data_IF_267020408853
#
_entry.id   IF_267020408853
#
_cell.length_a   1.000
_cell.length_b   1.000
_cell.length_c   1.000
_cell.angle_alpha   90.00
_cell.angle_beta   90.00
_cell.angle_gamma   90.00
#
_symmetry.space_group_name_H-M   'P 1'
#
loop_
_entity.id
_entity.type
_entity.pdbx_description
1 polymer ?
#
# COMPACT_ATOMS: atom_id res chain seq x y z
N UNK A 1 -21.58 5.00 14.46
CA UNK A 1 -22.55 5.92 13.50
C UNK A 1 -21.69 7.26 13.28
N UNK A 2 -21.12 7.46 12.07
CA UNK A 2 -22.46 7.30 10.54
C UNK A 2 -21.36 7.23 9.37
N UNK A 3 -20.91 6.29 8.73
CA UNK A 3 -20.54 6.28 7.68
C UNK A 3 -20.56 7.69 6.70
N UNK A 4 -20.17 8.01 5.97
CA UNK A 4 -20.44 9.26 4.71
C UNK A 4 -19.48 8.29 3.58
N UNK A 5 -21.02 7.49 2.84
CA UNK A 5 -21.25 7.43 1.57
C UNK A 5 -21.60 7.99 0.49
N UNK A 6 -20.68 8.90 0.20
CA UNK A 6 -20.50 9.76 -1.35
C UNK A 6 -21.22 9.34 -2.38
N UNK A 7 -21.97 9.36 -2.67
CA UNK A 7 -23.08 9.19 -3.99
C UNK A 7 -22.61 9.97 -4.76
N UNK A 8 -21.61 9.32 -5.79
CA UNK A 8 -21.15 9.80 -7.08
C UNK A 8 -22.23 10.73 -7.97
N UNK A 9 -22.36 11.65 -8.14
CA UNK A 9 -22.99 12.45 -9.42
C UNK A 9 -22.44 12.02 -11.11
N UNK A 10 -22.65 11.31 -11.56
CA UNK A 10 -22.65 10.97 -12.77
C UNK A 10 -22.17 11.82 -13.81
N UNK A 11 -20.82 12.93 -14.26
CA UNK A 11 -20.93 14.08 -14.86
C UNK A 11 -20.50 12.92 -15.94
N UNK A 12 -21.48 12.89 -17.09
CA UNK A 12 -20.90 12.71 -18.47
C UNK A 12 -20.29 13.85 -19.53
N UNK A 13 -18.96 13.60 -19.59
CA UNK A 13 -17.88 14.70 -20.05
C UNK A 13 -17.80 14.26 -21.56
N UNK A 14 -18.16 14.85 -22.69
CA UNK A 14 -17.90 14.48 -23.81
C UNK A 14 -16.67 14.32 -24.39
N UNK A 15 -16.56 13.03 -25.14
CA UNK A 15 -15.27 12.32 -25.49
C UNK A 15 -14.72 13.33 -26.63
N UNK A 16 -13.77 14.07 -26.23
CA UNK A 16 -12.78 14.77 -27.43
C UNK A 16 -11.89 14.02 -27.56
N UNK A 17 -11.46 13.07 -29.15
CA UNK A 17 -10.83 12.48 -29.09
C UNK A 17 -9.57 13.34 -29.27
N UNK A 18 -8.45 13.30 -28.78
CA UNK A 18 -7.08 14.18 -29.12
C UNK A 18 -5.76 13.93 -27.66
N UNK A 19 -4.98 12.91 -28.17
CA UNK A 19 -3.87 13.19 -27.23
C UNK A 19 -3.75 12.54 -25.88
N UNK A 20 -3.48 11.09 -25.76
CA UNK A 20 -3.10 10.86 -24.12
C UNK A 20 -2.20 11.38 -23.42
N UNK A 21 -2.88 11.63 -22.07
CA UNK A 21 -1.64 12.11 -20.92
C UNK A 21 -0.75 10.91 -21.33
N UNK A 22 0.52 11.96 -21.77
CA UNK A 22 1.92 11.66 -21.40
C UNK A 22 2.12 10.19 -20.23
N UNK A 23 2.23 9.09 -20.90
CA UNK A 23 2.59 7.54 -19.67
C UNK A 23 4.12 8.78 -18.85
N UNK A 24 3.59 8.65 -17.62
CA UNK A 24 4.58 8.76 -16.77
C UNK A 24 5.86 7.64 -17.19
N UNK A 25 6.58 7.91 -17.58
CA UNK A 25 7.93 6.14 -18.10
C UNK A 25 7.22 5.64 -17.12
N UNK A 26 7.32 4.38 -17.80
CA UNK A 26 6.87 2.94 -16.75
C UNK A 26 8.50 3.03 -16.17
N UNK A 27 9.09 3.04 -14.61
CA UNK A 27 10.03 2.58 -14.31
C UNK A 27 10.05 1.18 -14.44
N UNK A 28 10.29 0.15 -15.21
CA UNK A 28 10.02 -1.19 -16.04
C UNK A 28 12.01 -1.28 -16.20
N UNK A 29 12.48 -1.89 -14.84
CA UNK A 29 13.26 -2.71 -15.15
C UNK A 29 12.95 -4.12 -14.66
N UNK A 30 12.59 -4.95 -15.37
CA UNK A 30 12.12 -6.03 -15.57
C UNK A 30 13.65 -6.70 -15.10
N UNK A 31 13.74 -7.25 -13.59
CA UNK A 31 14.38 -7.90 -12.92
C UNK A 31 14.60 -7.60 -11.53
N UNK A 32 14.26 -6.49 -11.30
CA UNK A 32 15.24 -6.20 -9.87
C UNK A 32 13.80 -5.99 -8.48
N UNK A 33 13.25 -7.06 -8.44
CA UNK A 33 12.22 -6.86 -6.70
C UNK A 33 12.48 -5.69 -6.19
N UNK A 34 12.01 -4.59 -6.01
CA UNK A 34 11.91 -4.17 -4.84
C UNK A 34 12.65 -4.13 -3.20
N UNK A 35 13.81 -3.63 -2.64
CA UNK A 35 14.09 -4.17 -1.50
C UNK A 35 13.14 -3.47 -0.63
N UNK A 36 12.06 -4.21 -0.19
CA UNK A 36 10.79 -3.87 0.55
C UNK A 36 11.53 -3.71 2.13
N UNK A 37 12.53 -4.42 2.51
CA UNK A 37 13.39 -4.55 3.78
C UNK A 37 13.86 -3.18 3.71
N UNK A 38 15.03 -2.82 2.93
CA UNK A 38 15.26 -1.30 2.81
C UNK A 38 14.17 -0.24 2.92
N UNK A 39 13.41 -0.58 2.41
CA UNK A 39 12.69 0.56 2.27
C UNK A 39 11.76 0.73 3.72
N UNK A 40 11.48 -0.37 4.82
CA UNK A 40 10.97 -0.21 5.45
C UNK A 40 12.07 -0.04 6.66
N UNK A 41 12.99 -0.26 6.81
CA UNK A 41 14.54 0.38 7.28
C UNK A 41 14.56 1.76 7.03
N UNK A 42 14.42 2.03 5.91
CA UNK A 42 14.62 3.42 5.63
C UNK A 42 13.74 4.26 6.20
N UNK A 43 12.49 3.94 6.57
CA UNK A 43 11.05 4.06 7.33
C UNK A 43 11.57 4.26 8.45
N UNK A 44 11.92 3.30 9.14
CA UNK A 44 12.31 3.19 10.61
C UNK A 44 13.51 4.11 11.23
N UNK A 45 14.39 4.71 10.12
CA UNK A 45 15.39 5.59 10.61
C UNK A 45 14.99 7.09 10.79
N UNK A 46 13.93 7.36 9.68
CA UNK A 46 13.43 8.45 10.11
C UNK A 46 11.95 8.31 11.50
N UNK A 47 11.80 7.98 12.35
CA UNK A 47 10.76 7.46 13.46
C UNK A 47 9.72 7.30 12.50
N UNK A 48 9.48 6.59 11.65
CA UNK A 48 8.01 6.65 10.89
C UNK A 48 7.61 5.17 11.00
N UNK A 49 6.56 4.62 11.98
CA UNK A 49 6.36 3.37 12.76
C UNK A 49 5.87 2.69 11.36
N UNK A 50 6.03 1.53 10.85
CA UNK A 50 5.61 0.48 9.95
C UNK A 50 5.04 -0.74 10.18
N UNK A 51 4.31 -1.55 9.81
CA UNK A 51 4.05 -2.81 9.62
C UNK A 51 3.67 -3.25 8.33
N UNK A 52 4.40 -4.70 8.14
CA UNK A 52 3.51 -5.27 6.96
C UNK A 52 1.77 -5.20 6.31
N UNK A 53 1.66 -4.64 4.90
CA UNK A 53 0.95 -4.86 4.42
C UNK A 53 -0.17 -6.44 4.36
N UNK A 54 -1.70 -6.58 3.87
CA UNK A 54 -1.33 -7.78 3.47
C UNK A 54 -0.93 -8.35 1.84
N UNK A 55 -0.22 -9.04 1.94
CA UNK A 55 0.47 -9.89 0.55
C UNK A 55 -0.21 -9.69 -0.85
N UNK A 56 -0.17 -9.18 -2.10
CA UNK A 56 -0.84 -9.13 -2.86
C UNK A 56 -0.45 -10.97 -3.84
N UNK A 57 -1.79 -11.33 -4.03
CA UNK A 57 -2.02 -12.48 -4.47
C UNK A 57 -2.60 -12.69 -5.82
N UNK A 58 -2.07 -13.07 -7.22
CA UNK A 58 -2.12 -13.12 -8.27
C UNK A 58 -3.01 -14.03 -8.63
N UNK A 59 -2.92 -15.28 -7.99
CA UNK A 59 -3.81 -16.14 -7.84
C UNK A 59 -5.39 -15.91 -7.27
N UNK A 60 -5.68 -14.73 -6.59
CA UNK A 60 -6.71 -14.69 -5.56
C UNK A 60 -7.59 -13.63 -6.47
N UNK A 61 -8.90 -14.19 -6.46
CA UNK A 61 -9.90 -13.39 -7.42
C UNK A 61 -9.93 -11.72 -6.68
N UNK A 62 -9.53 -11.02 -5.89
CA UNK A 62 -9.35 -9.96 -5.40
C UNK A 62 -7.99 -9.65 -5.43
N UNK A 63 -6.86 -10.34 -6.10
CA UNK A 63 -5.97 -9.71 -5.86
C UNK A 63 -5.10 -9.70 -4.39
N UNK A 64 -6.34 -9.91 -3.29
CA UNK A 64 -5.67 -9.79 -2.12
C UNK A 64 -4.97 -11.15 -1.44
N UNK A 65 -3.84 -11.29 -0.60
CA UNK A 65 -3.89 -12.81 0.21
C UNK A 65 -4.16 -13.01 1.70
N UNK A 66 -5.30 -11.95 1.91
CA UNK A 66 -6.00 -12.07 3.02
C UNK A 66 -7.30 -12.71 3.38
N UNK A 67 -7.64 -13.53 3.87
CA UNK A 67 -8.79 -14.19 4.75
C UNK A 67 -10.43 -13.55 3.61
N UNK A 68 -10.75 -12.29 3.12
CA UNK A 68 -11.29 -11.94 2.90
C UNK A 68 -12.03 -11.76 1.51
N UNK A 69 -13.08 -12.57 0.99
CA UNK A 69 -12.97 -13.10 -0.43
C UNK A 69 -13.40 -11.81 -1.04
N UNK A 70 -14.45 -10.75 -0.53
CA UNK A 70 -14.51 -9.52 -1.22
C UNK A 70 -13.66 -8.11 -0.52
N UNK A 71 -12.35 -8.73 -0.45
CA UNK A 71 -11.14 -7.25 -0.09
C UNK A 71 -11.30 -6.27 -0.97
N UNK A 72 -11.84 -4.69 -0.56
CA UNK A 72 -11.70 -3.49 -1.45
C UNK A 72 -10.66 -3.31 -1.37
N UNK A 73 -9.52 -3.35 -0.85
CA UNK A 73 -8.25 -3.06 -0.61
C UNK A 73 -7.08 -4.16 -0.71
N UNK A 74 -6.83 -4.36 -2.21
CA UNK A 74 -5.34 -5.53 -2.12
C UNK A 74 -4.45 -4.94 -1.55
N UNK A 75 -3.34 -5.43 -0.74
CA UNK A 75 -2.52 -4.79 -0.48
C UNK A 75 -2.56 -3.19 0.76
N UNK A 76 -3.53 -2.71 0.61
CA UNK A 76 -3.33 -1.38 1.24
C UNK A 76 -4.19 -1.46 2.81
N UNK A 77 -4.18 -2.74 3.01
CA UNK A 77 -3.98 -2.83 4.82
C UNK A 77 -3.34 -3.69 5.27
N UNK A 78 -3.04 -3.78 6.93
CA UNK A 78 -2.28 -4.47 7.44
C UNK A 78 -2.65 -5.63 7.27
N UNK A 79 -1.32 -6.60 7.13
CA UNK A 79 -1.43 -7.96 7.34
C UNK A 79 -2.57 -8.38 8.84
N UNK A 80 -2.14 -10.11 9.07
CA UNK A 80 -2.54 -10.49 10.37
C UNK A 80 -2.42 -9.75 11.66
N UNK A 81 -1.04 -8.25 11.67
CA UNK A 81 -1.19 -7.35 13.07
C UNK A 81 -1.51 -6.45 12.57
N UNK A 82 -2.75 -6.01 13.09
CA UNK A 82 -3.36 -4.61 12.47
C UNK A 82 -2.52 -3.57 13.08
N UNK A 83 -2.97 -1.99 12.85
CA UNK A 83 -2.00 -1.19 12.90
C UNK A 83 -1.49 -0.20 13.74
N UNK A 84 -1.94 -0.72 14.96
CA UNK A 84 -1.33 -0.98 16.26
C UNK A 84 -0.22 -1.37 16.44
N UNK A 85 0.06 -2.50 15.71
CA UNK A 85 1.56 -3.12 15.73
C UNK A 85 2.43 -2.68 15.11
N UNK A 86 2.56 -1.32 14.01
CA UNK A 86 3.28 -0.45 13.83
C UNK A 86 4.28 -0.23 14.60
N UNK A 87 5.67 -0.51 13.93
CA UNK A 87 6.85 -0.12 15.04
C UNK A 87 7.98 0.45 14.25
N UNK A 88 8.99 0.95 15.19
CA UNK A 88 10.34 1.72 14.46
C UNK A 88 11.42 0.93 15.00
N UNK A 89 11.16 -0.61 15.82
CA UNK A 89 12.33 -1.70 16.22
C UNK A 89 12.70 -2.14 14.96
N UNK A 90 14.19 -1.91 14.71
CA UNK A 90 14.56 -2.69 13.41
C UNK A 90 14.72 -3.96 13.17
N UNK A 91 14.75 -5.22 14.27
CA UNK A 91 14.85 -6.02 14.67
C UNK A 91 13.58 -6.76 13.74
N UNK A 92 12.24 -6.01 14.63
CA UNK A 92 11.27 -6.72 14.23
C UNK A 92 11.06 -6.24 12.76
N UNK A 93 11.44 -5.18 12.30
CA UNK A 93 11.04 -5.03 10.81
C UNK A 93 11.30 -5.72 9.66
N UNK A 94 13.55 -6.42 10.48
CA UNK A 94 13.80 -7.29 9.62
C UNK A 94 13.41 -8.52 9.39
N UNK A 95 12.84 -8.98 10.75
CA UNK A 95 12.17 -10.30 10.67
C UNK A 95 10.70 -10.47 10.30
N UNK A 96 10.35 -9.65 9.88
CA UNK A 96 8.98 -9.44 9.27
C UNK A 96 9.14 -9.40 7.99
N UNK A 97 10.36 -9.11 7.13
CA UNK A 97 10.19 -8.91 5.63
C UNK A 97 11.23 -9.89 5.26
N UNK A 98 12.12 -10.30 6.25
CA UNK A 98 12.62 -11.93 6.14
C UNK A 98 11.67 -13.16 5.93
N UNK A 99 10.38 -13.06 6.71
CA UNK A 99 9.38 -13.90 6.19
C UNK A 99 8.50 -13.71 5.42
N UNK A 100 8.47 -12.49 4.77
CA UNK A 100 7.47 -11.75 4.01
C UNK A 100 8.21 -11.20 3.29
N UNK A 101 8.69 -11.00 1.84
CA UNK A 101 9.60 -10.28 1.34
C UNK A 101 8.71 -9.86 0.82
N UNK A 102 7.57 -9.86 0.11
CA UNK A 102 7.08 -9.15 -1.09
C UNK A 102 5.62 -8.73 -0.18
N UNK A 103 5.67 -8.42 0.94
CA UNK A 103 4.34 -7.64 1.62
C UNK A 103 4.34 -6.35 1.90
N UNK A 104 3.34 -5.41 0.95
CA UNK A 104 3.64 -4.26 0.83
C UNK A 104 4.24 -3.54 2.57
N UNK A 105 4.83 -2.30 2.39
CA UNK A 105 5.45 -1.45 3.58
C UNK A 105 4.22 -0.37 3.76
N UNK A 106 3.41 -0.73 5.37
CA UNK A 106 2.70 0.20 5.18
C UNK A 106 3.15 0.98 6.22
N UNK A 107 3.18 2.12 6.41
CA UNK A 107 3.09 3.17 7.32
C UNK A 107 2.42 3.85 8.27
N UNK A 108 2.05 4.17 9.51
CA UNK A 108 1.60 4.31 10.77
C UNK A 108 1.71 5.95 10.48
N UNK A 109 0.26 6.66 10.09
CA UNK A 109 -0.17 8.21 10.25
C UNK A 109 -0.35 8.78 11.42
N UNK A 110 -0.15 10.04 12.11
CA UNK A 110 -0.65 10.68 12.82
C UNK A 110 0.31 10.83 14.10
N UNK A 111 1.37 10.29 14.08
CA UNK A 111 2.80 10.32 14.49
C UNK A 111 3.78 10.55 14.16
N UNK A 112 4.06 11.53 13.72
CA UNK A 112 5.45 11.99 13.05
C UNK A 112 5.13 12.01 11.47
N UNK A 113 4.69 11.26 10.97
CA UNK A 113 4.16 11.27 9.71
C UNK A 113 2.88 11.59 9.39
N UNK A 114 2.75 12.10 8.00
CA UNK A 114 0.83 12.42 7.20
C UNK A 114 1.18 12.28 6.09
N UNK A 115 0.07 11.69 5.26
CA UNK A 115 -0.05 11.29 4.06
C UNK A 115 -1.15 12.73 3.57
N UNK A 116 -0.67 12.87 2.50
CA UNK A 116 -2.04 13.92 1.41
C UNK A 116 -2.00 12.96 0.02
N UNK A 117 -3.73 12.74 -0.07
CA UNK A 117 -3.54 12.27 -1.60
C UNK A 117 -3.89 13.30 -2.35
N UNK A 118 -3.18 13.39 -3.00
CA UNK A 118 -3.59 14.84 -4.76
C UNK A 118 -4.57 13.88 -5.74
N UNK A 119 -5.11 14.97 -6.13
CA UNK A 119 -6.00 14.34 -7.39
C UNK A 119 -5.34 14.53 -8.64
#
# INVERSE_FOLDING_TARGET
MREILGRRRKFRSRRTRGSAPAACPELSHPTDQPDLTGVAVAAIHRHWPVVPGARLTPASPTGCGCPDPECALPGDHPADMGLLAATTDERMVRWWWSERPAAPVLLATGRGASAVSLP
#
